data_IF_122862526115
#
_entry.id   IF_122862526115
#
_cell.length_a   1.000
_cell.length_b   1.000
_cell.length_c   1.000
_cell.angle_alpha   90.00
_cell.angle_beta   90.00
_cell.angle_gamma   90.00
#
_symmetry.space_group_name_H-M   'P 1'
#
loop_
_entity.id
_entity.type
_entity.pdbx_description
1 polymer ?
#
# COMPACT_ATOMS: atom_id res chain seq x y z
N UNK A 1 -75.74 -2.49 -7.04
CA UNK A 1 -74.53 -2.33 -8.39
C UNK A 1 -73.75 -1.26 -8.38
N UNK A 2 -73.59 -0.60 -7.78
CA UNK A 2 -72.29 0.86 -8.02
C UNK A 2 -71.25 0.84 -6.86
N UNK A 3 -71.47 0.08 -5.91
CA UNK A 3 -69.87 -0.31 -5.00
C UNK A 3 -68.83 -1.30 -5.67
N UNK A 4 -69.26 -2.52 -6.54
CA UNK A 4 -68.35 -3.06 -6.90
C UNK A 4 -67.58 -2.58 -8.28
N UNK A 5 -68.18 -1.50 -9.17
CA UNK A 5 -67.47 -0.75 -9.89
C UNK A 5 -66.47 0.32 -9.72
N UNK A 6 -66.67 0.52 -8.13
CA UNK A 6 -66.04 1.60 -7.53
C UNK A 6 -65.21 0.93 -7.26
N UNK A 7 -65.00 -0.24 -6.68
CA UNK A 7 -64.07 -1.18 -6.14
C UNK A 7 -63.14 -1.85 -6.63
N UNK A 8 -63.50 -2.10 -8.59
CA UNK A 8 -62.74 -2.75 -9.33
C UNK A 8 -61.89 -1.68 -10.28
N UNK A 9 -62.29 -0.56 -10.02
CA UNK A 9 -61.48 0.73 -10.70
C UNK A 9 -60.57 1.22 -9.59
N UNK A 10 -60.51 1.31 -8.29
CA UNK A 10 -59.85 1.53 -7.24
C UNK A 10 -58.48 0.25 -7.24
N UNK A 11 -58.65 -0.84 -7.67
CA UNK A 11 -58.22 -2.14 -7.78
C UNK A 11 -56.96 -1.57 -9.03
N UNK A 12 -57.89 -1.36 -10.38
CA UNK A 12 -56.83 -1.03 -11.31
C UNK A 12 -55.66 0.20 -11.18
N UNK A 13 -56.50 1.40 -10.48
CA UNK A 13 -55.57 2.15 -9.99
C UNK A 13 -54.24 2.16 -9.29
N UNK A 14 -54.65 1.58 -8.07
CA UNK A 14 -53.79 0.38 -7.25
C UNK A 14 -52.51 0.12 -7.92
N UNK A 15 -52.90 -1.47 -8.68
CA UNK A 15 -52.05 -1.83 -9.50
C UNK A 15 -51.09 -1.37 -10.43
N UNK A 16 -51.58 -0.22 -11.57
CA UNK A 16 -50.64 0.88 -12.13
C UNK A 16 -50.19 1.83 -11.90
N UNK A 17 -50.17 2.17 -10.47
CA UNK A 17 -49.58 2.94 -9.36
C UNK A 17 -48.35 1.99 -9.08
N UNK A 18 -48.50 0.57 -8.52
CA UNK A 18 -47.45 -0.20 -8.04
C UNK A 18 -46.74 -0.75 -9.91
N UNK A 19 -47.09 -0.99 -10.76
CA UNK A 19 -46.28 -1.10 -11.66
C UNK A 19 -45.30 0.18 -12.15
N UNK A 20 -45.92 1.76 -12.48
CA UNK A 20 -45.34 2.63 -12.52
C UNK A 20 -44.27 2.80 -11.59
N UNK A 21 -44.44 2.76 -10.24
CA UNK A 21 -42.95 2.53 -9.03
C UNK A 21 -42.47 1.51 -9.54
N UNK A 22 -42.48 0.10 -9.42
CA UNK A 22 -41.36 -0.88 -10.08
C UNK A 22 -40.76 -0.68 -11.37
N UNK A 23 -41.26 0.18 -12.30
CA UNK A 23 -40.62 0.90 -13.56
C UNK A 23 -39.98 1.76 -13.46
N UNK A 24 -40.17 2.34 -12.01
CA UNK A 24 -39.12 3.60 -11.66
C UNK A 24 -37.83 2.87 -10.67
N UNK A 25 -38.07 1.91 -10.02
CA UNK A 25 -37.22 1.11 -9.20
C UNK A 25 -36.25 0.07 -10.09
N UNK A 26 -37.07 -0.36 -11.30
CA UNK A 26 -35.91 -0.95 -12.37
C UNK A 26 -35.25 0.18 -12.99
N UNK A 27 -35.40 1.14 -13.58
CA UNK A 27 -34.72 1.85 -14.49
C UNK A 27 -33.26 2.88 -13.03
N UNK A 28 -34.19 3.07 -11.91
CA UNK A 28 -33.30 3.27 -10.93
C UNK A 28 -31.58 2.45 -10.58
N UNK A 29 -32.08 1.20 -10.73
CA UNK A 29 -31.38 -0.32 -10.53
C UNK A 29 -30.58 -0.50 -12.03
N UNK A 30 -30.85 0.40 -12.84
CA UNK A 30 -30.64 -0.31 -14.65
C UNK A 30 -29.18 1.28 -14.25
N UNK A 31 -29.35 2.39 -13.46
CA UNK A 31 -28.86 3.82 -13.51
C UNK A 31 -27.90 3.47 -12.86
N UNK A 32 -28.07 2.75 -11.37
CA UNK A 32 -26.93 2.43 -10.08
C UNK A 32 -26.03 1.71 -10.37
N UNK A 33 -25.48 0.98 -11.85
CA UNK A 33 -24.06 0.52 -11.35
C UNK A 33 -23.21 0.63 -12.70
N UNK A 34 -23.02 2.19 -12.69
CA UNK A 34 -21.96 2.80 -13.20
C UNK A 34 -20.80 2.23 -12.20
N UNK A 35 -20.25 1.11 -12.73
CA UNK A 35 -18.57 0.52 -12.05
C UNK A 35 -17.92 1.32 -12.42
N UNK A 36 -17.92 2.37 -11.81
CA UNK A 36 -16.18 3.32 -11.92
C UNK A 36 -15.45 2.22 -12.16
N UNK A 37 -14.85 1.47 -13.22
CA UNK A 37 -13.50 0.98 -13.01
C UNK A 37 -12.36 1.95 -12.92
N UNK A 38 -12.03 1.78 -10.93
CA UNK A 38 -11.13 2.64 -10.64
C UNK A 38 -10.07 2.72 -11.72
N UNK A 39 -10.33 3.88 -12.06
CA UNK A 39 -8.53 3.85 -13.07
C UNK A 39 -7.26 3.30 -11.84
N UNK A 40 -6.50 2.52 -12.88
CA UNK A 40 -5.40 2.60 -11.70
C UNK A 40 -4.88 3.44 -11.47
N UNK A 41 -3.81 3.50 -9.98
CA UNK A 41 -2.76 4.42 -9.80
C UNK A 41 -1.61 4.72 -10.20
N UNK A 42 -0.96 5.29 -10.52
CA UNK A 42 0.19 5.98 -11.10
C UNK A 42 1.47 4.33 -10.39
N UNK A 43 1.09 4.03 -9.51
CA UNK A 43 1.66 3.03 -9.01
C UNK A 43 1.67 2.02 -9.43
N UNK A 44 0.38 1.39 -9.60
CA UNK A 44 -0.51 0.23 -9.59
C UNK A 44 -0.13 0.05 -11.37
N UNK A 45 0.10 0.64 -11.74
CA UNK A 45 0.78 1.16 -13.32
C UNK A 45 2.19 0.71 -13.51
N UNK A 46 2.69 0.96 -12.81
CA UNK A 46 4.14 0.90 -12.65
C UNK A 46 4.36 -0.33 -11.96
N UNK A 47 3.77 -1.15 -11.22
CA UNK A 47 4.20 -2.52 -10.10
C UNK A 47 3.27 -3.67 -11.18
N UNK A 48 2.45 -3.00 -11.85
CA UNK A 48 2.55 -3.83 -13.05
C UNK A 48 3.17 -4.73 -14.06
N UNK A 49 4.26 -3.86 -14.44
CA UNK A 49 4.90 -4.46 -15.10
C UNK A 49 6.67 -5.48 -14.22
N UNK A 50 6.57 -6.68 -14.35
CA UNK A 50 7.58 -7.03 -13.65
C UNK A 50 8.90 -6.67 -13.81
N UNK A 51 9.53 -6.29 -14.18
CA UNK A 51 11.04 -6.26 -14.37
C UNK A 51 10.89 -4.61 -14.02
N UNK A 52 9.83 -3.58 -13.81
CA UNK A 52 9.67 -2.51 -13.02
C UNK A 52 9.59 -2.95 -11.33
N UNK A 53 8.22 -3.94 -10.95
CA UNK A 53 8.40 -4.27 -9.95
C UNK A 53 9.28 -4.58 -8.97
N UNK A 54 10.49 -5.18 -9.63
CA UNK A 54 12.03 -6.03 -9.45
C UNK A 54 12.89 -4.86 -9.06
N UNK A 55 12.89 -3.80 -9.88
CA UNK A 55 14.06 -2.75 -9.82
C UNK A 55 13.13 -1.90 -8.45
N UNK A 56 12.22 -1.41 -8.12
CA UNK A 56 11.74 -0.80 -7.82
C UNK A 56 12.04 -1.86 -5.93
N UNK A 57 11.70 -2.67 -5.88
CA UNK A 57 12.08 -3.46 -5.00
C UNK A 57 13.32 -3.63 -4.34
N UNK A 58 14.28 -3.87 -5.45
CA UNK A 58 15.74 -3.94 -4.95
C UNK A 58 16.08 -2.21 -4.54
N UNK A 59 15.74 -1.15 -5.63
CA UNK A 59 15.96 0.16 -4.82
C UNK A 59 15.11 0.51 -3.17
N UNK A 60 14.29 -0.14 -2.96
CA UNK A 60 13.34 0.54 -2.25
C UNK A 60 14.41 0.20 -0.83
N UNK A 61 15.29 -1.34 -0.53
CA UNK A 61 15.29 -1.99 -0.22
C UNK A 61 16.38 -0.77 0.19
N UNK A 62 17.30 -0.88 -0.46
CA UNK A 62 18.81 0.24 -0.68
C UNK A 62 18.49 1.54 0.19
N UNK A 63 16.93 2.43 -0.22
CA UNK A 63 16.66 3.35 0.25
C UNK A 63 16.38 3.42 1.83
N UNK A 64 15.49 2.09 2.07
CA UNK A 64 15.77 1.52 3.88
C UNK A 64 16.35 1.68 4.39
N UNK A 65 17.32 1.12 4.01
CA UNK A 65 18.87 1.08 4.92
C UNK A 65 19.32 2.71 5.00
N UNK A 66 19.83 3.19 3.67
CA UNK A 66 20.25 4.27 3.74
C UNK A 66 19.41 5.09 4.51
N UNK A 67 17.93 5.40 5.13
CA UNK A 67 16.88 6.45 5.50
C UNK A 67 17.24 5.86 7.20
N UNK A 68 17.06 4.87 7.84
CA UNK A 68 17.40 4.21 8.72
C UNK A 68 19.21 4.85 9.39
N UNK A 69 19.98 4.44 8.80
CA UNK A 69 21.44 4.91 9.02
C UNK A 69 21.20 6.20 9.48
N UNK A 70 20.53 7.45 7.89
CA UNK A 70 20.54 8.84 8.39
C UNK A 70 19.98 9.09 9.62
N UNK A 71 18.65 8.23 10.16
CA UNK A 71 17.73 8.33 10.93
C UNK A 71 18.43 8.62 12.24
N UNK A 72 19.27 7.73 12.58
CA UNK A 72 20.00 7.14 13.67
C UNK A 72 20.84 8.39 13.64
N UNK A 73 21.95 9.03 12.76
CA UNK A 73 23.10 9.59 12.39
C UNK A 73 22.21 11.32 13.45
N UNK A 74 21.10 11.47 12.81
CA UNK A 74 20.42 13.04 12.96
C UNK A 74 19.35 12.95 14.27
N UNK A 75 18.85 11.51 15.21
CA UNK A 75 18.09 11.88 15.74
C UNK A 75 19.15 11.41 16.67
N UNK A 76 20.09 10.50 16.99
CA UNK A 76 21.13 9.76 18.08
C UNK A 76 21.99 10.89 18.14
N UNK A 77 22.35 11.65 17.47
CA UNK A 77 23.30 12.67 16.98
C UNK A 77 24.50 12.00 17.04
N UNK A 78 24.64 11.00 16.78
CA UNK A 78 26.25 9.94 16.61
C UNK A 78 26.73 10.23 15.33
N UNK A 79 27.62 10.63 14.90
CA UNK A 79 28.51 10.90 13.67
C UNK A 79 28.84 9.58 12.88
N UNK A 80 28.90 9.92 11.74
CA UNK A 80 29.41 8.30 10.77
C UNK A 80 30.92 7.89 11.47
N UNK A 81 31.50 8.18 11.81
CA UNK A 81 32.73 8.06 12.74
C UNK A 81 32.72 7.19 13.89
N UNK A 82 31.46 7.86 14.64
CA UNK A 82 31.28 7.19 16.03
C UNK A 82 30.49 5.74 15.72
N UNK A 83 29.59 5.92 14.79
CA UNK A 83 28.55 4.40 13.79
C UNK A 83 29.76 3.46 14.15
N UNK A 84 30.72 4.12 12.54
CA UNK A 84 31.63 2.61 12.50
C UNK A 84 32.09 2.63 13.23
N UNK A 85 33.02 2.77 14.85
CA UNK A 85 33.92 2.94 15.59
C UNK A 85 33.06 1.72 16.19
N UNK A 86 31.75 1.87 16.50
CA UNK A 86 31.15 1.37 17.49
C UNK A 86 30.80 0.18 16.66
N UNK A 87 30.17 -0.03 15.42
CA UNK A 87 29.65 -1.22 14.93
C UNK A 87 30.95 -2.07 14.21
N UNK A 88 32.14 -1.61 14.31
CA UNK A 88 33.82 -2.03 14.00
C UNK A 88 33.44 -2.19 12.85
N UNK A 89 33.19 -1.39 11.73
CA UNK A 89 33.34 -1.63 10.60
C UNK A 89 34.25 -0.27 10.14
N UNK A 90 34.36 -0.23 8.81
CA UNK A 90 35.35 1.72 8.34
C UNK A 90 34.21 2.65 7.83
N UNK A 91 34.40 3.81 8.02
CA UNK A 91 33.55 4.84 7.82
C UNK A 91 33.26 5.16 6.74
N UNK A 92 34.18 4.72 5.63
CA UNK A 92 33.77 4.16 4.30
C UNK A 92 32.73 2.98 4.20
N UNK A 93 32.12 2.30 4.46
CA UNK A 93 31.02 1.59 4.25
C UNK A 93 29.86 2.48 5.12
N UNK A 94 29.59 3.01 6.36
CA UNK A 94 28.58 3.81 6.75
C UNK A 94 28.44 4.77 5.65
N UNK A 95 29.28 5.70 5.19
CA UNK A 95 28.96 6.57 4.04
C UNK A 95 28.73 6.26 2.96
N UNK A 96 28.74 4.84 2.46
CA UNK A 96 28.12 4.39 1.01
C UNK A 96 27.25 4.14 1.52
N UNK A 97 26.78 3.50 2.40
CA UNK A 97 25.28 2.79 2.71
C UNK A 97 24.41 4.01 3.27
N UNK A 98 25.03 5.13 3.77
CA UNK A 98 23.68 6.42 4.15
C UNK A 98 23.63 7.06 2.81
N UNK A 99 24.46 7.20 1.79
CA UNK A 99 24.48 7.43 0.72
C UNK A 99 23.62 6.69 -0.46
N UNK A 100 23.32 5.25 0.06
CA UNK A 100 22.85 4.22 -0.98
C UNK A 100 23.67 3.86 -2.21
N UNK A 101 24.79 4.26 -1.42
CA UNK A 101 26.14 3.68 -2.88
C UNK A 101 26.19 2.32 -2.61
N UNK A 102 26.39 2.10 -1.93
CA UNK A 102 26.68 0.14 -1.60
C UNK A 102 25.26 -0.05 -1.61
N UNK A 103 25.08 -0.87 -2.24
CA UNK A 103 23.90 -2.48 -2.60
C UNK A 103 24.39 -3.87 -1.98
N UNK A 104 25.58 -4.14 -1.69
CA UNK A 104 26.02 -5.47 -0.73
C UNK A 104 26.69 -5.08 0.36
N UNK A 105 26.01 -5.98 0.63
CA UNK A 105 26.89 -6.16 2.50
C UNK A 105 26.45 -7.31 3.07
N UNK A 106 27.98 -7.68 3.96
CA UNK A 106 27.20 -9.13 4.53
C UNK A 106 26.28 -8.99 5.62
N UNK A 107 25.65 -9.86 6.01
CA UNK A 107 24.11 -10.10 6.84
C UNK A 107 24.78 -9.29 8.20
N UNK A 108 26.30 -9.82 8.30
CA UNK A 108 27.25 -10.00 9.73
C UNK A 108 26.88 -8.17 9.51
N UNK A 109 27.87 -7.92 8.71
CA UNK A 109 28.24 -6.35 8.73
C UNK A 109 26.58 -5.67 8.68
N UNK A 110 25.79 -5.88 8.31
CA UNK A 110 24.05 -5.38 8.41
C UNK A 110 23.84 -5.27 10.04
N UNK A 111 24.09 -6.63 10.73
CA UNK A 111 23.38 -6.70 12.09
C UNK A 111 24.69 -6.05 13.01
N UNK A 112 25.80 -5.79 12.49
CA UNK A 112 26.65 -5.16 13.40
C UNK A 112 26.07 -3.73 13.72
N UNK A 113 26.32 -2.90 12.21
CA UNK A 113 25.22 -1.78 12.12
C UNK A 113 23.85 -1.72 13.03
N UNK A 114 23.11 -2.38 12.43
CA UNK A 114 21.61 -2.46 12.87
C UNK A 114 21.65 -2.66 14.19
N UNK A 115 22.44 -3.83 15.59
CA UNK A 115 22.54 -3.63 16.64
C UNK A 115 23.27 -2.16 17.57
N UNK A 116 23.92 -1.49 16.65
CA UNK A 116 24.83 -0.13 16.98
C UNK A 116 23.56 0.89 17.16
N UNK A 117 22.79 1.21 16.41
CA UNK A 117 21.78 1.62 16.41
C UNK A 117 20.29 1.43 16.73
N UNK A 118 20.43 0.28 17.77
CA UNK A 118 19.20 -0.14 18.75
C UNK A 118 18.35 -1.11 18.00
N UNK A 119 18.57 -1.65 17.07
CA UNK A 119 17.68 -2.67 16.34
C UNK A 119 18.38 -4.30 15.94
N UNK A 120 17.58 -4.94 16.10
CA UNK A 120 18.26 -6.43 16.02
C UNK A 120 17.46 -6.81 14.97
N UNK A 121 18.20 -7.60 14.29
CA UNK A 121 17.88 -8.80 12.99
C UNK A 121 17.47 -9.98 13.52
N UNK A 122 16.12 -10.13 13.26
CA UNK A 122 15.49 -11.50 13.43
C UNK A 122 15.43 -12.30 12.09
N UNK A 123 15.28 -13.84 11.96
CA UNK A 123 14.37 -14.64 11.06
C UNK A 123 13.03 -15.25 11.61
N UNK A 124 11.98 -14.90 10.62
CA UNK A 124 10.82 -15.25 10.80
C UNK A 124 10.93 -16.73 9.76
N UNK A 125 10.55 -17.89 9.98
CA UNK A 125 9.88 -18.54 9.45
C UNK A 125 8.61 -18.08 7.81
N UNK A 126 9.05 -18.43 6.97
CA UNK A 126 7.64 -17.94 6.07
C UNK A 126 7.42 -19.06 5.83
N UNK A 127 5.77 -19.09 6.45
CA UNK A 127 4.82 -20.69 6.27
C UNK A 127 4.36 -20.65 4.87
N UNK A 128 4.85 -21.22 3.93
CA UNK A 128 4.67 -21.86 2.52
C UNK A 128 3.52 -22.78 2.59
#
# INVERSE_FOLDING_TARGET
MHLRKKLKSFQRVKKKRRLQRLKVIKNGLRRGFIMSKKAKTTYEKIISDPKRKKRIEEEYQTLLISELIQAAIEKDLITVRELAREAGVSPTIIQELKTGKRKDITLRTASKILNTIGYEVSYVPIKK
#
